data_IF_866163033862
#
_entry.id   IF_866163033862
#
_cell.length_a   1.000
_cell.length_b   1.000
_cell.length_c   1.000
_cell.angle_alpha   90.00
_cell.angle_beta   90.00
_cell.angle_gamma   90.00
#
_symmetry.space_group_name_H-M   'P 1'
#
loop_
_entity.id
_entity.type
_entity.pdbx_description
1 polymer ?
#
# COMPACT_ATOMS: atom_id res chain seq x y z
N UNK A 1 8.54 -12.80 1.65
CA UNK A 1 6.86 -12.98 1.02
C UNK A 1 6.39 -11.31 2.05
N UNK A 2 7.34 -10.43 2.88
CA UNK A 2 6.40 -9.24 3.16
C UNK A 2 6.64 -8.27 1.61
N UNK A 3 7.74 -8.39 1.23
CA UNK A 3 7.66 -7.12 0.10
C UNK A 3 6.67 -7.37 -1.08
N UNK A 4 6.24 -8.84 -1.23
CA UNK A 4 5.40 -9.21 -2.21
C UNK A 4 3.66 -8.54 -1.53
N UNK A 5 3.77 -8.68 -0.20
CA UNK A 5 2.14 -8.17 0.45
C UNK A 5 2.19 -6.48 0.22
N UNK A 6 3.46 -6.28 0.53
CA UNK A 6 3.29 -4.13 0.33
C UNK A 6 2.87 -3.86 -1.02
N UNK A 7 3.78 -4.96 -2.17
CA UNK A 7 3.67 -4.32 -3.31
C UNK A 7 1.77 -5.03 -4.51
N UNK A 8 1.12 -6.10 -3.40
CA UNK A 8 -0.34 -6.09 -3.29
C UNK A 8 -0.87 -5.31 -3.29
N UNK A 9 -0.77 -4.70 -1.37
CA UNK A 9 -1.59 -3.88 -1.15
C UNK A 9 -1.45 -2.60 -1.39
N UNK A 10 -0.44 -2.20 -2.30
CA UNK A 10 -0.39 -1.21 -2.98
C UNK A 10 -0.85 -1.11 -4.28
N UNK A 11 -0.50 -2.22 -4.75
CA UNK A 11 -1.48 -2.59 -6.38
C UNK A 11 -3.08 -2.25 -5.98
N UNK A 12 -3.57 -2.76 -5.42
CA UNK A 12 -4.86 -2.82 -4.89
C UNK A 12 -5.47 -1.54 -4.65
N UNK A 13 -4.63 -0.54 -3.71
CA UNK A 13 -4.72 1.11 -3.49
C UNK A 13 -5.34 1.94 -5.02
N UNK A 14 -4.28 1.28 -5.63
CA UNK A 14 -4.19 2.21 -6.48
C UNK A 14 -5.24 1.72 -7.64
N UNK A 15 -5.66 0.54 -7.61
CA UNK A 15 -7.14 -0.43 -8.50
C UNK A 15 -8.04 0.09 -8.04
N UNK A 16 -8.11 0.61 -6.86
CA UNK A 16 -9.24 0.90 -6.18
C UNK A 16 -9.45 2.95 -6.86
N UNK A 17 -8.31 3.62 -6.48
CA UNK A 17 -8.68 4.78 -7.07
C UNK A 17 -9.23 4.65 -8.51
N UNK A 18 -8.26 3.99 -9.63
CA UNK A 18 -8.57 4.20 -10.84
C UNK A 18 -10.30 3.45 -10.70
N UNK A 19 -11.01 2.48 -10.23
CA UNK A 19 -12.02 2.28 -10.55
C UNK A 19 -13.06 3.73 -9.94
N UNK A 20 -12.83 4.22 -8.99
CA UNK A 20 -13.22 5.45 -9.26
C UNK A 20 -13.25 6.97 -10.23
N UNK A 21 -12.66 6.76 -10.67
CA UNK A 21 -12.81 7.70 -12.35
C UNK A 21 -13.60 7.40 -12.99
N UNK A 22 -14.49 6.02 -12.71
CA UNK A 22 -14.95 5.81 -14.09
C UNK A 22 -16.60 6.18 -14.19
N UNK A 23 -16.85 6.50 -15.16
CA UNK A 23 -18.37 7.48 -15.33
C UNK A 23 -19.45 5.95 -15.03
N UNK A 24 -20.09 5.76 -13.81
CA UNK A 24 -20.84 4.67 -13.77
C UNK A 24 -20.46 3.80 -12.64
N UNK A 25 -18.99 3.68 -11.90
CA UNK A 25 -18.70 3.46 -10.75
C UNK A 25 -19.71 3.46 -9.62
N UNK A 26 -20.50 3.19 -8.90
CA UNK A 26 -21.10 3.33 -7.68
C UNK A 26 -20.27 2.85 -6.46
N UNK A 27 -18.92 3.51 -6.21
CA UNK A 27 -18.48 2.88 -5.26
C UNK A 27 -19.16 3.04 -3.69
N UNK A 28 -18.45 1.85 -2.72
CA UNK A 28 -19.70 2.21 -1.78
C UNK A 28 -19.35 3.65 -0.78
N UNK A 29 -19.79 3.94 0.46
CA UNK A 29 -20.03 5.22 0.87
C UNK A 29 -18.53 5.66 1.54
N UNK A 30 -17.93 3.92 1.87
CA UNK A 30 -16.78 4.21 2.63
C UNK A 30 -15.48 4.02 1.61
N UNK A 31 -15.68 3.89 0.42
CA UNK A 31 -14.89 3.28 -0.50
C UNK A 31 -13.17 3.92 -0.47
N UNK A 32 -13.27 5.35 0.23
CA UNK A 32 -12.35 6.07 0.17
C UNK A 32 -11.19 6.08 1.74
N UNK A 33 -12.05 5.41 2.37
CA UNK A 33 -11.70 4.56 3.55
C UNK A 33 -10.87 3.48 3.22
N UNK A 34 -11.59 2.70 2.38
CA UNK A 34 -11.06 1.56 2.52
C UNK A 34 -9.96 1.60 1.77
N UNK A 35 -9.73 2.34 0.62
CA UNK A 35 -8.68 2.74 -0.34
C UNK A 35 -7.35 3.30 0.56
N UNK A 36 -7.54 4.12 1.46
CA UNK A 36 -6.98 4.51 2.54
C UNK A 36 -6.05 3.28 3.37
N UNK A 37 -6.93 2.68 3.82
CA UNK A 37 -6.21 1.30 4.53
C UNK A 37 -5.21 0.28 3.76
N UNK A 38 -5.71 0.57 2.61
CA UNK A 38 -4.46 -0.54 1.82
C UNK A 38 -3.62 0.50 1.60
N UNK A 39 -3.66 2.00 1.14
CA UNK A 39 -2.34 2.66 1.12
C UNK A 39 -1.16 2.52 2.56
N UNK A 40 -2.36 2.75 3.36
CA UNK A 40 -1.27 2.56 4.86
C UNK A 40 -0.86 1.60 5.22
N UNK A 41 -1.25 0.29 4.72
CA UNK A 41 -0.85 -0.98 4.91
C UNK A 41 0.27 -1.44 4.06
N UNK A 42 -0.20 -1.11 2.52
CA UNK A 42 1.17 -0.99 1.91
C UNK A 42 2.88 -0.10 2.20
N UNK A 43 2.40 1.26 2.59
CA UNK A 43 3.22 2.26 3.24
C UNK A 43 4.00 1.44 4.19
N UNK A 44 3.46 0.87 5.34
CA UNK A 44 3.92 0.83 6.65
C UNK A 44 5.09 -0.61 6.40
N UNK A 45 4.45 -1.59 5.37
CA UNK A 45 5.42 -2.71 5.30
C UNK A 45 6.26 -1.91 4.14
N UNK A 46 6.28 -1.06 3.36
CA UNK A 46 7.63 -0.67 2.57
C UNK A 46 8.68 -0.18 4.01
N UNK A 47 7.95 0.79 4.89
CA UNK A 47 8.58 1.43 5.93
C UNK A 47 9.41 0.54 6.39
N UNK A 48 8.70 -0.49 7.21
CA UNK A 48 9.67 -1.73 8.12
C UNK A 48 10.62 -2.33 6.90
N UNK A 49 10.57 -2.27 5.81
CA UNK A 49 11.65 -3.26 5.04
C UNK A 49 12.96 -1.82 4.89
N UNK A 50 12.65 -0.70 4.32
CA UNK A 50 13.57 0.09 4.51
C UNK A 50 14.26 0.57 5.33
N UNK A 51 13.32 0.23 6.91
CA UNK A 51 14.36 0.10 7.93
C UNK A 51 14.97 -0.69 8.39
N UNK A 52 14.87 -1.69 8.28
CA UNK A 52 15.54 -3.26 8.45
C UNK A 52 16.41 -3.07 7.40
N UNK A 53 16.26 -2.95 6.09
CA UNK A 53 17.17 -2.43 5.23
C UNK A 53 18.37 -1.89 5.60
N UNK A 54 17.90 -0.22 6.53
CA UNK A 54 19.04 0.78 6.79
C UNK A 54 19.65 0.01 8.28
N UNK A 55 19.34 -0.35 9.01
CA UNK A 55 19.67 -0.91 10.18
C UNK A 55 20.83 -2.27 9.87
N UNK A 56 20.30 -3.10 8.73
CA UNK A 56 21.45 -4.19 8.17
C UNK A 56 22.60 -3.68 7.69
N UNK A 57 22.19 -2.34 7.27
CA UNK A 57 23.52 -1.78 6.17
C UNK A 57 24.25 -0.87 7.09
N UNK A 58 23.47 -0.12 8.23
CA UNK A 58 24.19 0.48 9.22
C UNK A 58 25.35 -0.87 10.14
N UNK A 59 25.21 -2.43 10.54
CA UNK A 59 25.68 -3.09 11.27
C UNK A 59 26.88 -3.50 10.14
N UNK A 60 26.56 -3.87 9.15
CA UNK A 60 27.66 -4.00 8.03
C UNK A 60 29.10 -3.32 8.39
N UNK A 61 28.70 -2.08 8.73
CA UNK A 61 30.20 -0.79 8.84
C UNK A 61 30.74 -0.91 10.05
#
# INVERSE_FOLDING_TARGET
>A
MKQVAAAVYLSFGMLFVFLQGFDGYTAPDNMNFIIFLFFMAGILNVYHEVKTHFENKMKEK
#
